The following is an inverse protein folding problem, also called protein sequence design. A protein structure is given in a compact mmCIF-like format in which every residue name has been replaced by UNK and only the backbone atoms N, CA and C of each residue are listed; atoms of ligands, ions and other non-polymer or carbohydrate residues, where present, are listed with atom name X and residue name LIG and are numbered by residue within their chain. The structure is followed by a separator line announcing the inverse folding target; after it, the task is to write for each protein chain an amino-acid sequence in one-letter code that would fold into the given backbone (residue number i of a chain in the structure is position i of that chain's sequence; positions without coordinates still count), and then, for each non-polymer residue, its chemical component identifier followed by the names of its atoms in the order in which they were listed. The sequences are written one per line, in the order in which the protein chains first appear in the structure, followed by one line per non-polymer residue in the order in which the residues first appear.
data_IF_128386053389
#
_entry.id   IF_128386053389
#
_cell.length_a   1.000
_cell.length_b   1.000
_cell.length_c   1.000
_cell.angle_alpha   90.00
_cell.angle_beta   90.00
_cell.angle_gamma   90.00
#
_symmetry.space_group_name_H-M   'P 1'
#
loop_
_entity.id
_entity.type
_entity.pdbx_description
1 polymer ?
#
# COMPACT_ATOMS: atom_id res chain seq x y z
N UNK A 1 -14.11 42.92 -24.71
CA UNK A 1 -13.81 41.58 -23.86
C UNK A 1 -12.99 40.37 -23.96
N UNK A 2 -11.97 40.57 -22.98
CA UNK A 2 -10.82 39.82 -23.08
C UNK A 2 -11.42 38.29 -22.87
N UNK A 3 -11.10 37.62 -23.45
CA UNK A 3 -11.54 35.83 -23.37
C UNK A 3 -10.41 34.97 -22.86
N UNK A 4 -9.86 34.84 -21.74
CA UNK A 4 -9.21 34.11 -21.38
C UNK A 4 -9.30 32.46 -21.23
N UNK A 5 -8.42 32.21 -22.59
CA UNK A 5 -8.51 30.85 -22.63
C UNK A 5 -7.70 30.20 -21.70
N UNK A 6 -8.87 29.27 -20.72
CA UNK A 6 -8.19 28.43 -19.80
C UNK A 6 -7.38 27.13 -20.79
N UNK A 7 -6.17 27.37 -21.15
CA UNK A 7 -5.62 26.19 -21.72
C UNK A 7 -6.03 24.87 -20.53
N UNK A 8 -6.85 23.82 -21.15
CA UNK A 8 -6.85 22.63 -20.63
C UNK A 8 -5.65 21.98 -20.42
N UNK A 9 -5.25 21.97 -19.16
CA UNK A 9 -3.80 21.27 -19.03
C UNK A 9 -4.14 19.84 -19.39
N UNK A 10 -5.00 19.22 -19.72
CA UNK A 10 -5.56 17.90 -19.77
C UNK A 10 -5.15 17.56 -20.86
N UNK A 11 -4.49 17.87 -21.89
CA UNK A 11 -4.10 17.43 -22.96
C UNK A 11 -2.74 17.23 -23.19
N UNK A 12 -1.86 16.66 -22.27
CA UNK A 12 -1.23 16.37 -22.24
C UNK A 12 -0.94 14.50 -22.31
N UNK A 13 -0.44 13.94 -23.63
CA UNK A 13 -0.30 12.99 -24.13
C UNK A 13 0.13 11.77 -22.89
N UNK A 14 -0.81 10.79 -22.07
CA UNK A 14 -0.10 10.10 -21.26
C UNK A 14 0.77 9.21 -21.67
N UNK A 15 2.17 9.92 -21.12
CA UNK A 15 3.55 9.19 -21.90
C UNK A 15 3.38 8.18 -20.72
N UNK A 16 3.29 6.24 -21.66
CA UNK A 16 2.61 5.48 -20.55
C UNK A 16 4.49 4.99 -19.52
N UNK A 17 5.63 5.48 -20.29
CA UNK A 17 6.74 5.10 -19.20
C UNK A 17 6.52 6.40 -18.03
N UNK A 18 6.24 7.79 -18.24
CA UNK A 18 5.98 8.26 -16.77
C UNK A 18 5.13 7.73 -16.28
N UNK A 19 3.77 7.16 -16.11
CA UNK A 19 3.16 6.88 -15.52
C UNK A 19 3.90 4.99 -14.74
N UNK A 20 4.55 4.44 -15.66
CA UNK A 20 4.79 3.52 -15.01
C UNK A 20 5.95 3.51 -13.75
N UNK A 21 7.10 4.55 -14.56
CA UNK A 21 7.91 5.22 -13.29
C UNK A 21 7.42 6.10 -12.16
N UNK A 22 6.06 6.36 -12.37
CA UNK A 22 4.93 6.82 -11.21
C UNK A 22 4.66 6.04 -10.16
N UNK A 23 3.81 4.67 -11.17
CA UNK A 23 3.58 3.62 -9.99
C UNK A 23 4.41 2.89 -10.02
N UNK A 24 5.45 2.54 -10.12
CA UNK A 24 6.91 1.69 -9.02
C UNK A 24 7.27 3.03 -8.25
N UNK A 25 7.60 4.18 -8.50
CA UNK A 25 7.60 5.07 -7.54
C UNK A 25 6.85 4.57 -6.19
N UNK A 26 5.72 5.19 -6.15
CA UNK A 26 4.46 5.08 -5.73
C UNK A 26 4.29 3.92 -4.66
N UNK A 27 4.37 2.91 -5.30
CA UNK A 27 4.33 1.36 -4.71
C UNK A 27 5.76 1.11 -3.90
N UNK A 28 6.60 1.62 -4.13
CA UNK A 28 7.81 1.36 -3.62
C UNK A 28 7.74 2.38 -2.34
N UNK A 29 6.88 3.94 -2.32
CA UNK A 29 7.04 4.59 -1.25
C UNK A 29 5.94 3.89 -0.73
N UNK A 30 4.65 3.92 -0.73
CA UNK A 30 3.23 2.71 -0.29
C UNK A 30 4.38 1.67 0.88
N UNK A 31 5.23 0.52 0.08
CA UNK A 31 5.86 -0.50 0.76
C UNK A 31 7.01 -0.24 1.76
N UNK A 32 8.23 0.81 1.70
CA UNK A 32 9.11 1.59 2.55
C UNK A 32 8.05 2.23 3.62
N UNK A 33 6.79 2.93 3.62
CA UNK A 33 6.49 3.35 4.43
C UNK A 33 5.75 2.72 5.55
N UNK A 34 4.66 1.63 5.05
CA UNK A 34 3.82 0.59 5.33
C UNK A 34 4.51 -0.75 6.00
N UNK A 35 4.91 -1.22 5.52
CA UNK A 35 6.07 -2.70 5.58
C UNK A 35 6.68 -2.25 7.04
N UNK A 36 7.38 -1.20 7.31
CA UNK A 36 8.04 -1.18 8.98
C UNK A 36 6.70 -0.77 10.20
N UNK A 37 5.79 -0.29 9.89
CA UNK A 37 4.54 0.02 10.66
C UNK A 37 3.79 -1.81 10.98
N UNK A 38 3.56 -2.54 9.59
CA UNK A 38 3.24 -3.89 9.70
C UNK A 38 4.09 -4.96 10.86
N UNK A 39 5.40 -4.82 10.52
CA UNK A 39 6.43 -5.72 11.45
C UNK A 39 6.36 -4.79 12.85
N UNK A 40 6.15 -3.82 13.14
CA UNK A 40 6.46 -3.28 14.23
C UNK A 40 4.87 -3.45 15.17
N UNK A 41 3.59 -3.40 14.54
CA UNK A 41 2.52 -3.73 14.98
C UNK A 41 2.70 -5.50 15.01
N UNK A 42 2.78 -6.44 14.41
CA UNK A 42 2.79 -7.51 14.48
C UNK A 42 3.66 -8.03 15.94
N UNK A 43 5.26 -7.44 15.53
CA UNK A 43 5.97 -7.77 17.10
C UNK A 43 5.42 -7.01 18.54
N UNK A 44 4.48 -6.38 18.26
CA UNK A 44 3.99 -5.68 19.61
C UNK A 44 2.98 -6.69 19.49
N UNK A 45 2.00 -7.75 18.81
CA UNK A 45 1.21 -8.38 19.01
C UNK A 45 1.64 -10.12 19.50
N UNK A 46 3.11 -9.98 19.08
CA UNK A 46 3.79 -11.27 19.67
C UNK A 46 4.52 -11.39 21.09
N UNK A 47 4.90 -9.87 21.51
CA UNK A 47 5.06 -9.34 23.24
C UNK A 47 3.98 -9.35 23.96
N UNK A 48 2.22 -9.42 23.00
CA UNK A 48 1.17 -9.00 23.75
C UNK A 48 0.87 -10.49 24.32
N UNK A 49 1.12 -11.61 23.25
CA UNK A 49 0.32 -13.08 23.33
C UNK A 49 1.31 -14.04 23.97
N UNK A 50 2.27 -13.81 24.43
CA UNK A 50 3.07 -14.52 25.05
C UNK A 50 3.72 -15.56 24.28
N UNK A 51 3.50 -15.78 23.17
CA UNK A 51 3.77 -16.77 21.99
C UNK A 51 3.70 -16.21 20.64
N UNK A 52 4.83 -16.56 19.82
CA UNK A 52 5.03 -16.57 18.07
C UNK A 52 3.58 -17.25 17.64
N UNK A 53 3.60 -18.64 18.10
CA UNK A 53 2.14 -19.11 17.44
C UNK A 53 0.75 -18.61 17.96
N UNK A 54 0.69 -17.87 18.86
CA UNK A 54 -0.34 -17.19 19.40
C UNK A 54 -0.61 -15.75 18.97
N UNK A 55 0.63 -15.10 18.15
CA UNK A 55 0.72 -14.04 17.57
C UNK A 55 0.10 -14.07 16.33
N UNK A 56 0.56 -15.18 15.63
CA UNK A 56 -0.10 -15.73 14.22
C UNK A 56 -1.48 -16.18 13.90
N UNK A 57 -1.99 -16.65 14.96
CA UNK A 57 -3.49 -16.89 15.14
C UNK A 57 -4.15 -15.45 15.16
N UNK A 58 -3.66 -14.72 16.08
CA UNK A 58 -4.40 -13.90 16.54
C UNK A 58 -4.01 -12.61 15.18
N UNK A 59 -3.04 -12.69 14.14
CA UNK A 59 -2.68 -11.79 13.24
C UNK A 59 -3.74 -12.79 12.02
N UNK A 60 -4.25 -13.68 11.90
CA UNK A 60 -5.11 -14.76 10.93
C UNK A 60 -6.19 -14.33 11.48
N UNK A 61 -6.45 -14.24 12.70
CA UNK A 61 -7.94 -13.75 12.87
C UNK A 61 -8.39 -12.09 12.50
N UNK A 62 -7.36 -11.52 12.99
CA UNK A 62 -7.33 -10.01 12.30
C UNK A 62 -7.80 -9.62 10.92
N UNK A 63 -7.02 -10.49 9.98
CA UNK A 63 -7.16 -10.28 8.73
C UNK A 63 -8.56 -11.14 8.36
N UNK A 64 -8.78 -12.18 8.52
CA UNK A 64 -10.11 -12.79 8.62
C UNK A 64 -11.62 -12.16 9.15
N UNK A 65 -11.14 -11.35 9.92
CA UNK A 65 -11.86 -11.38 11.18
C UNK A 65 -12.91 -10.24 10.51
N UNK A 66 -13.65 -9.60 11.51
CA UNK A 66 -14.59 -8.46 11.06
C UNK A 66 -13.92 -7.07 11.16
N UNK A 67 -13.98 -6.34 10.49
CA UNK A 67 -13.53 -4.67 10.31
C UNK A 67 -13.88 -4.06 11.42
N UNK A 68 -15.14 -4.20 12.07
CA UNK A 68 -16.13 -3.34 13.11
C UNK A 68 -15.01 -4.27 14.56
N UNK A 69 -14.75 -4.93 14.73
CA UNK A 69 -13.98 -5.71 15.57
C UNK A 69 -12.43 -5.25 15.95
N UNK A 70 -12.10 -4.88 15.28
CA UNK A 70 -10.56 -4.36 15.21
C UNK A 70 -9.74 -2.94 16.24
N UNK A 71 -9.38 -2.99 17.37
CA UNK A 71 -8.96 -1.59 17.72
C UNK A 71 -7.11 -2.07 17.99
N UNK A 72 -6.89 -0.54 17.73
CA UNK A 72 -5.36 -0.37 18.85
C UNK A 72 -4.44 -0.94 17.50
N UNK A 73 -3.59 -2.26 17.60
CA UNK A 73 -2.75 -2.68 17.12
C UNK A 73 -3.22 -3.35 15.84
N UNK A 74 -4.32 -4.22 16.42
CA UNK A 74 -4.72 -5.14 15.51
C UNK A 74 -5.23 -3.99 14.24
N UNK A 75 -5.40 -3.55 14.57
CA UNK A 75 -6.07 -2.18 13.65
C UNK A 75 -4.68 -1.84 12.65
N UNK A 76 -3.91 -1.19 13.49
CA UNK A 76 -2.50 -0.72 12.37
C UNK A 76 -2.11 -1.71 11.87
N UNK A 77 -2.06 -3.00 12.25
CA UNK A 77 -1.65 -4.36 11.72
C UNK A 77 -2.29 -4.38 10.25
N UNK A 78 -3.64 -4.13 10.16
CA UNK A 78 -4.60 -4.78 9.36
C UNK A 78 -4.23 -3.74 8.15
N UNK A 79 -4.33 -2.00 7.97
CA UNK A 79 -4.17 -1.25 7.47
C UNK A 79 -2.61 -1.18 6.52
N UNK A 80 -1.59 -1.27 7.68
CA UNK A 80 -0.60 -1.46 7.51
C UNK A 80 0.01 -2.77 6.49
N UNK A 81 -0.80 -4.25 6.91
CA UNK A 81 -0.64 -4.96 5.71
C UNK A 81 -1.53 -4.74 4.21
N UNK A 82 -2.81 -4.57 4.26
CA UNK A 82 -3.34 -3.36 3.21
C UNK A 82 -2.50 -2.81 2.43
N UNK A 83 -1.99 -1.74 3.02
CA UNK A 83 -1.41 -0.83 2.46
C UNK A 83 0.28 -1.69 1.32
N UNK A 84 0.64 -2.36 2.44
CA UNK A 84 1.97 -3.01 2.00
C UNK A 84 1.44 -3.98 0.69
N UNK A 85 0.24 -4.80 0.65
CA UNK A 85 -0.19 -5.66 -0.16
C UNK A 85 -0.49 -4.34 -1.58
N UNK A 86 -1.36 -3.45 -1.23
CA UNK A 86 -1.47 -2.44 -2.70
C UNK A 86 -0.09 -2.06 -2.83
N UNK A 87 0.59 -1.63 -2.18
CA UNK A 87 2.13 -1.04 -2.83
C UNK A 87 2.79 -2.02 -3.90
N UNK A 88 2.78 -3.38 -3.09
CA UNK A 88 2.97 -4.43 -4.01
C UNK A 88 2.24 -4.47 -5.47
N UNK A 89 0.79 -4.38 -5.39
CA UNK A 89 0.31 -4.02 -6.82
C UNK A 89 0.52 -3.61 -7.17
N UNK A 90 0.65 -1.91 -6.93
CA UNK A 90 1.08 -1.23 -7.68
C UNK A 90 2.59 -0.65 -8.07
N UNK A 91 3.53 -1.65 -7.56
CA UNK A 91 5.07 -2.30 -8.28
C UNK A 91 4.48 -2.70 -9.00
N UNK A 92 4.13 -3.88 -8.87
CA UNK A 92 4.26 -4.73 -9.98
C UNK A 92 3.39 -4.61 -11.13
N UNK A 93 2.23 -3.46 -10.93
CA UNK A 93 1.89 -2.90 -12.06
C UNK A 93 2.94 -1.91 -12.98
N UNK A 94 3.51 -1.04 -12.29
CA UNK A 94 4.71 -0.33 -12.75
C UNK A 94 5.72 -1.14 -13.30
N UNK A 95 6.28 -2.28 -13.08
CA UNK A 95 7.23 -3.06 -13.31
C UNK A 95 6.60 -4.03 -14.49
N UNK A 96 5.44 -3.91 -15.06
CA UNK A 96 4.41 -4.78 -15.78
C UNK A 96 4.53 -4.05 -16.81
N UNK A 97 3.92 -2.42 -16.54
CA UNK A 97 3.90 -1.61 -17.98
C UNK A 97 5.42 -1.32 -18.36
N UNK A 98 6.72 -0.78 -16.74
CA UNK A 98 8.03 -0.74 -17.59
C UNK A 98 8.36 -1.67 -18.51
N UNK A 99 8.29 -3.12 -18.24
CA UNK A 99 8.33 -4.12 -19.32
C UNK A 99 7.55 -4.43 -20.73
N UNK A 100 6.54 -3.41 -20.28
CA UNK A 100 5.67 -4.03 -21.92
C UNK A 100 6.28 -2.78 -23.06
N UNK A 101 6.69 -1.18 -22.31
CA UNK A 101 7.16 -0.26 -23.49
C UNK A 101 8.24 -1.06 -24.09
N UNK A 102 8.15 -2.04 -24.52
CA UNK A 102 9.18 -2.42 -26.19
C UNK A 102 8.77 -1.45 -27.53
#
# INVERSE_FOLDING_TARGET
MAQRQLVSTCDRPFDPAAIAALAERVGLVLIAVALPVAVGAFAGLALTAGSLSAASDAATATLSGPLTTKQGLSWLFYVSTLGTALGCWVLGLGLLLDGLDL
#
